data_IF_366790010867
#
_entry.id   IF_366790010867
#
_cell.length_a   1.000
_cell.length_b   1.000
_cell.length_c   1.000
_cell.angle_alpha   90.00
_cell.angle_beta   90.00
_cell.angle_gamma   90.00
#
_symmetry.space_group_name_H-M   'P 1'
#
loop_
_entity.id
_entity.type
_entity.pdbx_description
1 polymer ?
#
# COMPACT_ATOMS: atom_id res chain seq x y z
N UNK A 1 35.02 29.15 -23.21
CA UNK A 1 34.92 29.18 -21.39
C UNK A 1 33.75 28.10 -22.06
N UNK A 2 33.62 27.06 -21.25
CA UNK A 2 32.68 26.49 -21.00
C UNK A 2 31.60 26.63 -20.14
N UNK A 3 30.38 27.39 -20.13
CA UNK A 3 29.33 27.55 -19.18
C UNK A 3 28.24 26.40 -19.33
N UNK A 4 28.95 25.19 -18.13
CA UNK A 4 28.47 24.20 -18.37
C UNK A 4 26.42 23.93 -17.83
N UNK A 5 25.73 23.67 -18.90
CA UNK A 5 24.41 23.52 -18.65
C UNK A 5 24.15 22.25 -17.83
N UNK A 6 23.83 22.24 -16.78
CA UNK A 6 23.29 21.31 -15.84
C UNK A 6 21.78 21.37 -16.35
N UNK A 7 21.55 20.26 -17.05
CA UNK A 7 19.92 19.70 -17.77
C UNK A 7 19.16 19.50 -16.14
N UNK A 8 18.49 20.86 -15.49
CA UNK A 8 17.77 19.69 -14.55
C UNK A 8 16.55 19.07 -15.25
N UNK A 9 16.90 17.68 -14.95
CA UNK A 9 15.68 16.62 -15.10
C UNK A 9 14.67 17.42 -14.20
N UNK A 10 14.07 17.85 -14.93
CA UNK A 10 12.24 18.26 -14.39
C UNK A 10 11.66 16.86 -14.65
N UNK A 11 11.99 15.97 -13.75
CA UNK A 11 10.72 15.12 -13.34
C UNK A 11 9.34 15.71 -13.29
N UNK A 12 8.64 16.01 -14.25
CA UNK A 12 7.07 16.01 -14.13
C UNK A 12 6.64 14.77 -13.55
N UNK A 13 6.51 14.69 -12.42
CA UNK A 13 5.39 13.48 -12.01
C UNK A 13 3.93 14.24 -12.02
N UNK A 14 3.66 13.53 -12.66
CA UNK A 14 1.95 13.69 -13.43
C UNK A 14 1.36 12.81 -11.82
N UNK A 15 0.58 13.55 -11.00
CA UNK A 15 -0.33 13.05 -10.30
C UNK A 15 -1.14 11.70 -10.59
N UNK A 16 -1.12 10.71 -10.03
CA UNK A 16 -1.84 9.41 -11.08
C UNK A 16 -3.27 9.76 -10.58
N UNK A 17 -4.14 10.80 -8.95
CA UNK A 17 -5.23 11.15 -9.04
C UNK A 17 -5.32 12.65 -8.86
N UNK A 18 -5.01 13.19 -10.42
CA UNK A 18 -4.87 14.74 -9.92
C UNK A 18 -6.45 15.31 -8.78
N UNK A 19 -7.75 15.10 -9.39
CA UNK A 19 -8.98 15.40 -8.82
C UNK A 19 -8.98 14.42 -7.32
N UNK A 20 -7.70 13.66 -6.70
CA UNK A 20 -8.07 12.64 -5.81
C UNK A 20 -8.69 11.46 -5.59
N UNK A 21 -8.12 10.29 -5.12
CA UNK A 21 -8.92 8.87 -5.12
C UNK A 21 -9.59 8.49 -4.52
N UNK A 22 -10.70 8.13 -5.40
CA UNK A 22 -11.95 7.43 -4.16
C UNK A 22 -11.52 6.48 -3.83
N UNK A 23 -11.66 6.10 -2.42
CA UNK A 23 -11.95 5.66 -1.55
C UNK A 23 -12.90 4.87 -0.72
N UNK A 24 -13.30 3.78 0.19
CA UNK A 24 -14.38 3.34 1.02
C UNK A 24 -14.08 4.00 1.67
N UNK A 25 -15.26 4.67 2.48
CA UNK A 25 -16.11 5.51 3.18
C UNK A 25 -15.16 4.75 4.73
N UNK A 26 -15.19 3.84 5.04
CA UNK A 26 -14.57 3.40 6.66
C UNK A 26 -12.89 3.70 5.92
N UNK A 27 -12.36 3.36 4.98
CA UNK A 27 -10.66 3.81 5.10
C UNK A 27 -10.35 4.96 5.01
N UNK A 28 -11.10 5.84 4.33
CA UNK A 28 -11.13 6.88 4.57
C UNK A 28 -11.07 7.64 6.12
N UNK A 29 -12.11 7.27 7.17
CA UNK A 29 -12.14 7.44 7.95
C UNK A 29 -11.00 6.77 9.02
N UNK A 30 -10.34 6.05 9.09
CA UNK A 30 -8.97 5.41 9.75
C UNK A 30 -7.64 6.39 8.95
N UNK A 31 -7.62 6.26 7.63
CA UNK A 31 -6.57 7.28 6.90
C UNK A 31 -6.75 8.57 7.50
N UNK A 32 -7.94 9.23 8.11
CA UNK A 32 -7.56 10.92 9.11
C UNK A 32 -7.24 10.60 9.96
N UNK A 33 -7.46 9.43 11.06
CA UNK A 33 -7.17 9.45 12.05
C UNK A 33 -5.75 9.23 12.32
N UNK A 34 -4.99 8.62 10.98
CA UNK A 34 -3.33 8.58 10.84
C UNK A 34 -2.86 9.48 10.06
N UNK A 35 -3.35 10.35 10.01
CA UNK A 35 -3.09 11.94 8.83
C UNK A 35 -1.59 12.39 10.02
N UNK A 36 -2.02 12.54 11.37
CA UNK A 36 -0.86 13.45 12.19
C UNK A 36 0.71 12.48 12.33
N UNK A 37 0.32 11.75 12.02
CA UNK A 37 1.83 10.49 11.61
C UNK A 37 2.55 10.98 10.03
N UNK A 38 1.76 11.52 9.31
CA UNK A 38 2.43 10.96 7.62
C UNK A 38 3.27 12.66 8.22
N UNK A 39 4.24 12.81 7.19
CA UNK A 39 5.19 14.45 6.80
C UNK A 39 4.43 15.09 6.13
N UNK A 40 4.17 16.10 6.30
CA UNK A 40 3.73 17.25 6.02
C UNK A 40 3.78 17.50 4.19
N UNK A 41 4.95 17.38 3.44
CA UNK A 41 5.23 16.83 2.58
C UNK A 41 4.31 16.25 1.57
N UNK A 42 4.11 14.70 2.11
CA UNK A 42 3.07 13.84 1.88
C UNK A 42 1.27 13.83 1.63
N UNK A 43 1.14 14.89 3.07
CA UNK A 43 -0.25 15.25 2.85
C UNK A 43 -1.19 15.65 1.92
N UNK A 44 -0.43 16.45 1.20
CA UNK A 44 -1.39 16.74 -0.02
C UNK A 44 -1.91 15.85 -0.79
N UNK A 45 -1.45 14.77 -0.91
CA UNK A 45 -2.19 13.38 -1.32
C UNK A 45 -3.16 12.92 -0.90
N UNK A 46 -3.02 12.67 0.52
CA UNK A 46 -3.98 12.36 1.26
C UNK A 46 -5.15 13.07 1.66
N UNK A 47 -4.95 14.68 1.85
CA UNK A 47 -6.00 15.24 1.78
C UNK A 47 -6.96 15.52 0.67
N UNK A 48 -6.91 15.31 -0.68
CA UNK A 48 -8.03 15.26 -1.99
C UNK A 48 -7.89 14.33 -1.66
N UNK A 49 -8.54 12.88 -1.09
CA UNK A 49 -8.89 11.44 -0.81
C UNK A 49 -10.42 12.07 -0.59
N UNK A 50 -11.31 11.15 -1.81
CA UNK A 50 -12.92 11.22 -1.15
C UNK A 50 -13.50 10.30 -1.05
N UNK A 51 -14.06 10.07 -0.27
CA UNK A 51 -15.10 9.16 -0.19
C UNK A 51 -15.96 8.43 -1.40
N UNK A 52 -16.57 7.34 -1.52
CA UNK A 52 -17.44 6.60 -2.27
C UNK A 52 -17.84 5.48 -1.97
N UNK A 53 -19.07 5.74 -1.41
CA UNK A 53 -20.44 4.73 -0.87
C UNK A 53 -20.36 3.49 -1.70
N UNK A 54 -20.26 3.62 -3.18
CA UNK A 54 -20.46 2.64 -3.88
C UNK A 54 -19.23 2.15 -4.50
N UNK A 55 -18.29 2.10 -4.02
CA UNK A 55 -17.10 1.49 -3.76
C UNK A 55 -17.13 0.34 -2.91
N UNK A 56 -17.40 -0.74 -3.39
CA UNK A 56 -17.26 -2.05 -2.87
C UNK A 56 -15.30 -2.35 -2.44
N UNK A 57 -15.16 -2.51 -1.39
CA UNK A 57 -13.18 -2.77 -0.85
C UNK A 57 -13.52 -4.01 -2.23
N UNK A 58 -12.69 -4.50 -2.61
CA UNK A 58 -12.25 -6.24 -3.16
C UNK A 58 -11.87 -6.55 -2.10
N UNK A 59 -12.71 -7.28 -1.09
CA UNK A 59 -11.94 -7.77 -0.31
C UNK A 59 -12.19 -9.60 -0.57
N UNK A 60 -12.04 -10.10 -1.68
CA UNK A 60 -11.60 -11.12 -2.36
C UNK A 60 -10.29 -10.94 -2.12
N UNK A 61 -9.54 -10.90 -0.63
CA UNK A 61 -7.43 -11.66 -0.65
C UNK A 61 -7.75 -12.89 -1.22
N UNK A 62 -6.62 -13.00 -1.68
CA UNK A 62 -6.72 -14.33 -2.52
C UNK A 62 -6.66 -15.93 -1.28
N UNK A 63 -7.53 -16.47 -1.94
CA UNK A 63 -8.63 -17.53 -1.54
C UNK A 63 -8.11 -19.00 -2.21
N UNK A 64 -6.97 -18.83 -2.85
CA UNK A 64 -6.11 -19.66 -3.76
C UNK A 64 -5.23 -20.93 -2.54
N UNK A 65 -4.91 -22.08 -3.01
CA UNK A 65 -3.88 -22.62 -2.14
C UNK A 65 -2.58 -21.90 -2.24
N UNK A 66 -1.59 -21.85 -1.03
CA UNK A 66 -0.53 -21.10 -1.00
C UNK A 66 0.26 -21.74 -1.66
N UNK A 67 1.14 -21.18 -2.97
CA UNK A 67 2.10 -21.89 -3.86
C UNK A 67 3.53 -22.52 -2.75
N UNK A 68 3.45 -22.15 -1.62
CA UNK A 68 4.45 -22.77 -1.20
C UNK A 68 4.64 -23.94 0.45
N UNK A 69 5.59 -25.11 -0.09
CA UNK A 69 5.31 -25.87 0.70
C UNK A 69 6.36 -25.27 2.05
N UNK A 70 5.18 -25.05 3.17
CA UNK A 70 5.04 -25.38 4.16
C UNK A 70 6.16 -26.44 5.15
N UNK A 71 7.34 -26.18 4.96
CA UNK A 71 8.26 -27.31 5.98
C UNK A 71 7.97 -27.46 7.43
N UNK A 72 6.90 -28.22 7.65
CA UNK A 72 6.61 -28.66 8.85
C UNK A 72 7.44 -29.68 10.11
N UNK A 73 8.64 -28.78 10.60
CA UNK A 73 9.30 -29.99 11.34
C UNK A 73 8.43 -31.04 11.93
N UNK A 74 8.18 -32.38 11.32
CA UNK A 74 8.19 -33.37 12.15
C UNK A 74 8.87 -33.51 12.81
N UNK A 75 8.84 -33.61 14.17
CA UNK A 75 9.37 -34.18 15.37
C UNK A 75 9.95 -35.81 15.39
N UNK A 76 10.07 -36.44 14.24
CA UNK A 76 9.77 -37.93 14.54
C UNK A 76 9.92 -37.96 16.13
N UNK A 77 9.15 -38.39 16.96
CA UNK A 77 8.98 -38.95 18.13
C UNK A 77 8.77 -40.42 17.59
N UNK A 78 9.86 -41.18 17.92
CA UNK A 78 10.50 -42.51 17.61
C UNK A 78 9.66 -42.76 19.05
N UNK A 79 8.69 -43.77 18.67
CA UNK A 79 8.29 -44.34 19.95
C UNK A 79 8.96 -45.70 19.92
N UNK A 80 10.35 -46.46 20.93
CA UNK A 80 10.21 -47.65 21.20
C UNK A 80 9.20 -47.96 21.59
N UNK A 81 8.50 -49.67 21.12
CA UNK A 81 7.95 -50.01 22.16
C UNK A 81 8.78 -51.47 22.15
N UNK A 82 8.82 -52.01 23.26
CA UNK A 82 9.62 -53.47 23.50
C UNK A 82 9.12 -54.41 22.74
#
# INVERSE_FOLDING_TARGET
>A
MFVGGKEVFLMCYIPMWPTGKAIPGPKLKDLKSLLHLIPQDAKGFYQNLTADDDLLDDVDGFSGVVDFEVETDTIVSDHEEN
#
